data_IF_824550844761
#
_entry.id   IF_824550844761
#
_cell.length_a   1.000
_cell.length_b   1.000
_cell.length_c   1.000
_cell.angle_alpha   90.00
_cell.angle_beta   90.00
_cell.angle_gamma   90.00
#
_symmetry.space_group_name_H-M   'P 1'
#
loop_
_entity.id
_entity.type
_entity.pdbx_description
1 polymer ?
#
# COMPACT_ATOMS: atom_id res chain seq x y z
N UNK A 1 5.82 2.45 -13.85
CA UNK A 1 5.55 3.17 -13.12
C UNK A 1 7.33 3.37 -12.08
N UNK A 2 7.69 4.14 -12.08
CA UNK A 2 8.69 4.19 -10.92
C UNK A 2 8.35 4.41 -9.52
N UNK A 3 8.65 4.01 -8.36
CA UNK A 3 8.38 4.70 -7.03
C UNK A 3 9.68 4.18 -5.47
N UNK A 4 9.22 4.52 -5.13
CA UNK A 4 10.44 4.47 -3.95
C UNK A 4 9.34 3.84 -2.46
N UNK A 5 10.47 3.01 -1.78
CA UNK A 5 10.06 2.62 -0.68
C UNK A 5 9.89 3.48 0.78
N UNK A 6 9.34 3.93 1.74
CA UNK A 6 9.16 5.29 2.93
C UNK A 6 9.22 4.35 4.14
N UNK A 7 10.20 4.33 4.80
CA UNK A 7 10.30 3.94 5.35
C UNK A 7 10.25 4.61 7.30
N UNK A 8 9.05 4.65 7.96
CA UNK A 8 8.52 5.27 9.15
C UNK A 8 9.14 5.16 10.27
N UNK A 9 10.30 4.15 10.55
CA UNK A 9 10.71 3.56 11.63
C UNK A 9 12.40 3.58 11.64
N UNK A 10 12.75 3.70 10.57
CA UNK A 10 14.21 3.39 10.08
C UNK A 10 15.12 4.79 9.30
N UNK A 11 14.04 5.82 9.06
CA UNK A 11 15.28 6.92 8.98
C UNK A 11 14.03 8.51 9.35
N UNK A 12 14.83 9.23 9.54
CA UNK A 12 13.80 10.43 10.44
C UNK A 12 13.05 11.02 9.23
N UNK A 13 11.70 11.64 10.03
CA UNK A 13 10.80 12.18 9.39
C UNK A 13 11.37 13.46 8.32
N UNK A 14 12.82 14.35 8.49
CA UNK A 14 13.39 14.73 7.95
C UNK A 14 13.76 14.37 6.65
N UNK A 15 14.58 13.69 7.01
CA UNK A 15 15.04 12.19 5.71
C UNK A 15 13.83 11.71 4.55
N UNK A 16 13.50 11.32 5.31
CA UNK A 16 12.08 11.19 4.26
C UNK A 16 11.77 12.25 3.28
N UNK A 17 11.54 13.17 4.26
CA UNK A 17 10.60 14.51 3.34
C UNK A 17 11.86 14.80 2.42
N UNK A 18 13.15 14.90 2.48
CA UNK A 18 13.86 15.40 1.90
C UNK A 18 14.05 14.05 0.69
N UNK A 19 13.97 12.96 0.78
CA UNK A 19 14.01 12.05 -0.24
C UNK A 19 12.54 12.07 -1.50
N UNK A 20 11.49 12.40 -0.96
CA UNK A 20 10.07 12.59 -1.39
C UNK A 20 10.67 14.24 -2.73
N UNK A 21 10.73 14.62 -2.24
CA UNK A 21 11.54 15.95 -2.75
C UNK A 21 12.18 15.58 -3.98
N UNK A 22 13.51 14.99 -3.52
CA UNK A 22 14.65 14.49 -4.65
C UNK A 22 13.69 13.68 -5.16
N UNK A 23 12.96 13.03 -5.15
CA UNK A 23 12.27 11.85 -6.17
C UNK A 23 11.96 12.43 -7.22
N UNK A 24 10.76 13.49 -6.35
CA UNK A 24 10.09 14.18 -7.44
C UNK A 24 10.32 15.10 -8.41
N UNK A 25 11.84 15.79 -8.20
CA UNK A 25 12.74 15.94 -9.32
C UNK A 25 12.77 14.98 -10.58
N UNK A 26 13.14 13.41 -10.42
CA UNK A 26 13.35 12.45 -11.11
C UNK A 26 12.44 11.74 -11.57
N UNK A 27 11.07 12.12 -11.51
CA UNK A 27 9.94 11.84 -12.07
C UNK A 27 9.52 10.63 -11.91
N UNK A 28 9.71 10.23 -10.71
CA UNK A 28 9.44 9.17 -9.33
C UNK A 28 7.83 9.64 -9.48
N UNK A 29 7.35 8.71 -9.11
CA UNK A 29 5.42 9.14 -9.11
C UNK A 29 4.80 8.55 -8.31
N UNK A 30 5.52 7.38 -7.27
CA UNK A 30 4.35 6.47 -6.58
C UNK A 30 5.75 6.44 -4.98
N UNK A 31 4.91 7.05 -3.68
CA UNK A 31 5.22 6.26 -2.90
C UNK A 31 5.18 5.07 -1.96
N UNK A 32 5.70 4.45 -1.79
CA UNK A 32 5.30 3.33 -0.97
C UNK A 32 5.44 2.77 0.23
N UNK A 33 4.52 2.76 1.09
CA UNK A 33 4.46 2.59 2.62
C UNK A 33 4.46 0.98 2.78
N UNK A 34 5.57 0.54 3.67
CA UNK A 34 5.60 -0.95 3.92
C UNK A 34 4.93 -1.33 5.60
N UNK A 35 3.77 -0.61 5.60
CA UNK A 35 3.12 -0.84 6.76
C UNK A 35 2.66 -1.98 7.17
N UNK A 36 2.84 -3.01 6.56
CA UNK A 36 2.15 -4.71 7.03
C UNK A 36 2.69 -5.16 7.85
N UNK A 37 3.82 -4.85 8.72
CA UNK A 37 4.04 -4.96 10.25
C UNK A 37 4.39 -4.22 10.71
N UNK A 38 3.50 -3.03 10.21
CA UNK A 38 3.42 -1.59 11.61
C UNK A 38 1.93 -1.70 12.04
N UNK A 39 1.77 -2.41 13.18
CA UNK A 39 0.56 -2.47 14.16
C UNK A 39 0.01 -0.61 14.64
N UNK A 40 -1.30 -0.54 13.92
CA UNK A 40 -1.86 0.88 14.74
C UNK A 40 -1.32 2.00 13.17
N UNK A 41 -0.89 1.34 12.59
CA UNK A 41 -0.16 2.46 11.79
C UNK A 41 -1.13 4.09 11.34
N UNK A 42 -2.19 3.81 10.97
CA UNK A 42 -3.02 4.83 11.04
C UNK A 42 -3.30 5.87 11.88
N UNK A 43 -2.05 5.46 12.95
CA UNK A 43 -2.23 6.53 14.21
C UNK A 43 -1.06 6.97 14.24
N UNK A 44 -0.15 6.38 13.48
CA UNK A 44 1.26 7.03 13.43
C UNK A 44 1.52 8.81 12.78
N UNK A 45 1.62 9.50 13.61
CA UNK A 45 1.73 11.25 13.11
C UNK A 45 2.80 11.37 12.28
N UNK A 46 3.59 10.98 11.92
CA UNK A 46 4.94 10.67 11.21
C UNK A 46 4.18 10.08 9.70
N UNK A 47 4.08 8.83 9.91
CA UNK A 47 3.36 8.23 8.28
C UNK A 47 2.82 9.08 7.87
N UNK A 48 1.15 9.92 8.41
CA UNK A 48 0.41 10.39 8.27
C UNK A 48 0.78 11.89 7.88
N UNK A 49 1.75 12.79 8.40
CA UNK A 49 2.69 13.65 7.65
C UNK A 49 3.07 13.04 6.34
N UNK A 50 3.89 12.22 6.11
CA UNK A 50 4.78 11.54 4.68
C UNK A 50 3.80 11.31 3.87
N UNK A 51 2.74 10.83 4.17
CA UNK A 51 1.11 10.41 3.46
C UNK A 51 0.95 12.06 2.63
N UNK A 52 0.02 12.65 3.91
CA UNK A 52 -0.33 13.66 3.24
C UNK A 52 0.65 14.72 2.31
N UNK A 53 1.83 14.51 2.53
CA UNK A 53 3.47 15.38 2.25
C UNK A 53 3.73 14.76 0.44
N UNK A 54 3.25 13.05 0.50
CA UNK A 54 3.15 12.95 -1.22
C UNK A 54 1.92 13.07 -1.64
N UNK A 55 1.38 12.95 -1.20
CA UNK A 55 -0.85 13.68 -1.83
C UNK A 55 -0.40 14.73 -2.01
N UNK A 56 0.20 15.90 -1.73
CA UNK A 56 0.27 17.03 -1.96
C UNK A 56 1.09 17.45 -2.74
N UNK A 57 2.21 16.73 -3.33
CA UNK A 57 2.94 16.61 -4.43
C UNK A 57 2.64 15.80 -5.23
N UNK A 58 1.79 15.52 -5.53
CA UNK A 58 0.62 14.61 -6.86
C UNK A 58 1.45 12.95 -6.67
N UNK A 59 1.88 12.62 -5.79
CA UNK A 59 2.32 11.31 -5.61
C UNK A 59 1.03 10.23 -5.76
N UNK A 60 1.05 8.88 -6.90
CA UNK A 60 0.34 7.93 -6.12
C UNK A 60 0.91 7.16 -4.97
N UNK A 61 0.10 7.18 -3.35
CA UNK A 61 0.48 6.53 -2.31
C UNK A 61 -0.04 5.18 -2.34
N UNK A 62 0.84 4.45 -1.87
CA UNK A 62 0.50 2.66 -1.96
C UNK A 62 0.92 2.25 -0.58
N UNK A 63 -0.05 2.22 -0.05
CA UNK A 63 0.68 1.23 1.25
C UNK A 63 0.54 -0.39 2.11
N UNK A 64 1.02 -0.93 2.24
CA UNK A 64 1.15 -2.45 2.28
C UNK A 64 0.16 -2.44 3.43
N UNK A 65 -0.49 -3.40 3.18
CA UNK A 65 -2.00 -4.09 4.44
C UNK A 65 -1.59 -5.42 4.28
N UNK A 66 -1.64 -5.65 5.54
CA UNK A 66 -2.02 -7.07 6.39
C UNK A 66 -3.50 -7.13 6.67
N UNK A 67 -3.86 -8.60 6.72
CA UNK A 67 -5.19 -8.29 7.00
C UNK A 67 -5.25 -8.25 8.21
N UNK A 68 -4.50 -8.42 9.28
CA UNK A 68 -4.40 -8.19 10.85
C UNK A 68 -4.27 -6.73 11.13
N UNK A 69 -3.75 -5.50 9.95
CA UNK A 69 -3.98 -4.27 9.77
C UNK A 69 -4.80 -3.82 9.13
N UNK A 70 -6.10 -4.44 8.63
CA UNK A 70 -7.05 -4.07 7.58
C UNK A 70 -8.25 -3.82 7.96
N UNK A 71 -8.75 -2.21 8.05
CA UNK A 71 -9.68 -1.61 8.17
C UNK A 71 -10.46 -0.60 7.52
N UNK A 72 -10.99 -1.04 6.71
CA UNK A 72 -11.59 0.01 5.65
C UNK A 72 -11.76 1.33 6.36
N UNK A 73 -12.26 1.36 6.78
CA UNK A 73 -13.20 2.98 7.53
C UNK A 73 -11.49 4.29 7.79
N UNK A 74 -10.79 2.75 8.46
CA UNK A 74 -9.58 3.83 9.08
C UNK A 74 -8.67 4.00 7.98
N UNK A 75 -8.67 3.13 6.67
CA UNK A 75 -7.43 3.13 6.02
C UNK A 75 -8.56 4.64 5.02
N UNK A 76 -9.96 4.83 4.95
CA UNK A 76 -9.87 6.04 4.03
C UNK A 76 -9.77 7.34 4.65
N UNK A 77 -9.40 7.53 5.51
CA UNK A 77 -8.78 8.81 6.68
C UNK A 77 -7.35 8.70 5.64
N UNK A 78 -6.53 7.76 5.72
CA UNK A 78 -5.78 8.41 4.81
C UNK A 78 -5.45 8.47 3.10
N UNK A 79 -6.85 8.68 2.68
CA UNK A 79 -7.10 8.74 1.42
C UNK A 79 -6.11 7.84 0.30
N UNK A 80 -5.76 6.26 0.77
CA UNK A 80 -4.17 6.11 -0.26
C UNK A 80 -4.53 5.87 -1.78
N UNK A 81 -3.99 6.23 -2.76
CA UNK A 81 -4.39 5.69 -3.90
C UNK A 81 -4.21 4.46 -4.16
N UNK A 82 -3.59 3.86 -3.66
CA UNK A 82 -3.23 2.58 -3.33
C UNK A 82 -3.08 1.75 -3.03
N UNK A 83 -3.41 0.44 -2.50
CA UNK A 83 -3.58 -0.33 -0.93
C UNK A 83 -2.73 -1.71 -2.16
N UNK A 84 -1.46 -2.09 -1.25
CA UNK A 84 -1.08 -3.62 -1.33
C UNK A 84 -1.71 -4.80 -0.51
N UNK A 85 -2.48 -5.66 -0.66
CA UNK A 85 -2.73 -6.73 0.16
C UNK A 85 -2.12 -7.85 -0.23
N UNK A 86 -1.63 -7.79 1.04
CA UNK A 86 -0.56 -9.35 1.55
C UNK A 86 -0.62 -10.40 1.24
N UNK A 87 -0.15 -11.75 1.19
CA UNK A 87 -1.10 -13.13 1.22
C UNK A 87 -1.60 -13.26 2.49
N UNK A 88 -2.19 -12.60 3.50
CA UNK A 88 -2.91 -12.86 4.54
C UNK A 88 -4.51 -12.79 4.03
N UNK A 89 -4.90 -12.33 3.26
CA UNK A 89 -6.33 -12.33 2.62
C UNK A 89 -6.60 -13.39 1.97
N UNK A 90 -7.14 -14.20 2.00
CA UNK A 90 -8.15 -15.05 0.78
C UNK A 90 -8.93 -13.84 -0.58
N UNK A 91 -9.16 -15.08 -1.35
CA UNK A 91 -9.63 -14.80 -2.51
C UNK A 91 -10.75 -13.59 -2.23
N UNK A 92 -11.89 -14.54 -1.49
CA UNK A 92 -13.22 -13.78 -1.48
C UNK A 92 -12.99 -12.66 -0.45
N UNK A 93 -12.23 -12.21 0.02
CA UNK A 93 -11.84 -10.96 0.82
C UNK A 93 -11.58 -9.94 -0.12
N UNK A 94 -10.47 -10.95 -1.07
CA UNK A 94 -9.36 -9.52 -1.79
C UNK A 94 -10.71 -8.86 -3.03
N UNK A 95 -11.54 -9.57 -3.62
CA UNK A 95 -12.95 -9.72 -4.51
C UNK A 95 -13.66 -8.75 -3.38
N UNK A 96 -14.07 -8.95 -2.33
CA UNK A 96 -14.62 -8.18 -1.44
C UNK A 96 -14.05 -6.57 -1.64
N UNK A 97 -13.04 -6.52 -1.32
CA UNK A 97 -12.01 -5.32 -1.18
C UNK A 97 -11.68 -4.43 -2.94
N UNK A 98 -11.72 -5.07 -3.70
CA UNK A 98 -11.89 -4.43 -4.96
C UNK A 98 -12.99 -4.17 -5.18
N UNK A 99 -14.22 -4.20 -4.88
CA UNK A 99 -15.59 -4.21 -5.40
C UNK A 99 -15.90 -2.59 -4.70
N UNK A 100 -15.18 -2.25 -3.33
CA UNK A 100 -15.79 -1.40 -2.43
C UNK A 100 -14.07 -0.21 -2.83
N UNK A 101 -12.94 -0.51 -2.80
CA UNK A 101 -12.02 0.64 -2.91
C UNK A 101 -11.85 1.38 -4.14
N UNK A 102 -12.10 2.43 -3.86
CA UNK A 102 -11.79 3.36 -5.67
C UNK A 102 -10.71 3.21 -6.04
N UNK A 103 -9.52 2.55 -5.21
CA UNK A 103 -7.94 3.16 -6.04
C UNK A 103 -7.86 1.98 -6.55
N UNK A 104 -6.58 2.06 -6.65
CA UNK A 104 -6.05 0.41 -7.33
C UNK A 104 -5.38 -0.25 -6.19
N UNK A 105 -5.53 -1.96 -6.20
CA UNK A 105 -5.35 -2.93 -5.50
C UNK A 105 -4.06 -3.43 -6.53
N UNK A 106 -2.98 -3.84 -5.40
CA UNK A 106 -1.55 -4.36 -5.72
C UNK A 106 -1.98 -5.70 -4.99
N UNK A 107 -2.11 -6.73 -5.36
CA UNK A 107 -1.67 -8.13 -5.09
C UNK A 107 -0.49 -8.87 -5.45
N UNK A 108 -0.35 -9.89 -4.96
CA UNK A 108 1.46 -10.41 -4.82
C UNK A 108 0.97 -11.31 -6.07
N UNK A 109 1.88 -11.48 -6.94
CA UNK A 109 1.27 -12.19 -8.16
C UNK A 109 1.62 -14.14 -7.78
N UNK A 110 2.13 -14.42 -6.04
CA UNK A 110 1.94 -15.50 -6.31
C UNK A 110 0.80 -16.36 -5.61
N UNK A 111 -0.19 -14.97 -5.32
CA UNK A 111 -1.35 -15.50 -5.27
C UNK A 111 -1.94 -15.78 -6.14
N UNK A 112 -2.14 -14.96 -7.22
CA UNK A 112 -2.51 -15.22 -8.69
C UNK A 112 -2.15 -16.89 -8.96
N UNK A 113 -0.79 -16.89 -9.06
CA UNK A 113 0.01 -18.55 -9.19
C UNK A 113 -0.90 -19.30 -9.04
N UNK A 114 -0.97 -19.25 -7.54
CA UNK A 114 -1.82 -20.75 -6.70
C UNK A 114 -3.62 -20.53 -7.11
N UNK A 115 -3.99 -19.64 -7.66
CA UNK A 115 -5.15 -19.57 -7.85
C UNK A 115 -5.55 -20.46 -8.83
N UNK A 116 -4.48 -19.96 -9.84
CA UNK A 116 -4.61 -20.43 -11.21
C UNK A 116 -4.45 -22.04 -11.40
N UNK A 117 -3.41 -22.14 -10.43
CA UNK A 117 -3.11 -23.45 -10.23
C UNK A 117 -4.10 -24.69 -9.53
N UNK A 118 -5.18 -23.72 -8.58
CA UNK A 118 -6.42 -24.48 -8.13
C UNK A 118 -7.21 -24.73 -8.59
N UNK A 119 -7.11 -23.66 -9.63
CA UNK A 119 -8.20 -24.23 -10.67
C UNK A 119 -8.12 -24.87 -11.91
N UNK A 120 -7.18 -25.27 -12.42
CA UNK A 120 -6.55 -26.15 -13.38
C UNK A 120 -6.83 -27.68 -12.45
N UNK A 121 -6.29 -27.80 -11.58
CA UNK A 121 -6.61 -29.25 -10.33
C UNK A 121 -8.42 -29.54 -10.73
N UNK A 122 -9.13 -28.60 -10.39
CA UNK A 122 -10.52 -28.75 -10.30
C UNK A 122 -11.55 -29.70 -11.61
N UNK A 123 -11.18 -29.42 -12.50
CA UNK A 123 -11.38 -29.08 -13.50
C UNK A 123 -10.71 -30.19 -15.00
N UNK A 124 -10.04 -30.79 -14.36
CA UNK A 124 -8.72 -32.26 -15.27
C UNK A 124 -9.04 -33.08 -14.31
#
# INVERSE_FOLDING_TARGET
>A
MLGISIYVNKTSLQENIAAIRLVKKNKISMLFFPTRDFPNFINNPELIQLIFCGQEQNFEVGLEISKYNFNYQQLQKLNPTTIWLDNSFSLIEIINIIDTFPGKIQILAIVIQNLIKGWNKRNF
#
